data_IF_851406525598
#
_entry.id   IF_851406525598
#
_cell.length_a   1.000
_cell.length_b   1.000
_cell.length_c   1.000
_cell.angle_alpha   90.00
_cell.angle_beta   90.00
_cell.angle_gamma   90.00
#
_symmetry.space_group_name_H-M   'P 1'
#
loop_
_entity.id
_entity.type
_entity.pdbx_description
1 polymer ?
#
# COMPACT_ATOMS: atom_id res chain seq x y z
N UNK A 1 23.04 -19.14 -8.72
CA UNK A 1 24.22 -18.30 -9.50
C UNK A 1 24.99 -18.85 -10.57
N UNK A 2 25.40 -18.00 -11.02
CA UNK A 2 25.94 -18.76 -12.53
C UNK A 2 27.36 -19.16 -11.75
N UNK A 3 27.98 -20.28 -12.22
CA UNK A 3 28.85 -20.92 -12.05
C UNK A 3 30.59 -20.70 -12.03
N UNK A 4 30.89 -19.23 -12.83
CA UNK A 4 32.06 -18.77 -12.81
C UNK A 4 32.35 -17.29 -11.53
N UNK A 5 31.19 -16.63 -11.05
CA UNK A 5 31.25 -15.59 -10.64
C UNK A 5 31.68 -15.84 -8.96
N UNK A 6 32.79 -14.98 -8.55
CA UNK A 6 33.47 -14.92 -7.35
C UNK A 6 32.55 -14.23 -6.33
N UNK A 7 32.35 -15.07 -5.17
CA UNK A 7 31.38 -15.32 -4.07
C UNK A 7 32.26 -13.83 -3.39
N UNK A 8 31.53 -12.57 -3.28
CA UNK A 8 31.95 -11.55 -2.68
C UNK A 8 31.05 -10.77 -1.41
N UNK A 9 30.72 -12.12 -0.65
CA UNK A 9 30.02 -12.17 0.80
C UNK A 9 30.97 -12.17 1.83
N UNK A 10 32.37 -12.72 1.74
CA UNK A 10 33.20 -12.57 2.69
C UNK A 10 34.20 -11.16 2.39
N UNK A 11 34.27 -10.80 1.80
CA UNK A 11 34.62 -9.19 1.41
C UNK A 11 33.96 -8.14 1.86
N UNK A 12 32.83 -8.39 1.82
CA UNK A 12 31.23 -7.53 2.13
C UNK A 12 31.77 -7.73 3.56
N UNK A 13 31.49 -8.79 4.49
CA UNK A 13 31.68 -8.83 6.10
C UNK A 13 33.11 -8.52 6.34
N UNK A 14 33.98 -8.43 6.18
CA UNK A 14 35.54 -7.67 6.42
C UNK A 14 35.44 -6.24 6.07
N UNK A 15 34.56 -6.05 5.40
CA UNK A 15 34.30 -4.55 5.53
C UNK A 15 33.54 -3.81 6.21
N UNK A 16 32.42 -4.79 6.90
CA UNK A 16 31.22 -4.08 7.36
C UNK A 16 30.08 -4.28 6.95
N UNK A 17 30.22 -3.86 5.66
CA UNK A 17 29.18 -2.84 4.65
C UNK A 17 28.05 -4.37 4.69
N UNK A 18 28.30 -5.72 4.57
CA UNK A 18 27.40 -6.41 5.02
C UNK A 18 26.04 -6.41 5.80
N UNK A 19 26.44 -6.15 7.52
CA UNK A 19 26.08 -5.82 8.66
C UNK A 19 25.14 -4.64 8.07
N UNK A 20 25.64 -3.36 7.79
CA UNK A 20 24.88 -2.31 7.23
C UNK A 20 23.84 -2.83 6.32
N UNK A 21 24.46 -3.16 5.04
CA UNK A 21 23.03 -3.88 4.32
C UNK A 21 22.17 -4.99 5.10
N UNK A 22 22.04 -5.54 5.65
CA UNK A 22 21.79 -6.43 6.62
C UNK A 22 20.57 -5.74 7.52
N UNK A 23 20.63 -4.60 8.07
CA UNK A 23 20.31 -4.14 9.01
C UNK A 23 19.00 -3.33 8.28
N UNK A 24 19.29 -2.97 7.18
CA UNK A 24 18.13 -2.19 6.04
C UNK A 24 17.42 -3.16 5.23
N UNK A 25 17.79 -4.89 5.05
CA UNK A 25 17.14 -5.44 4.80
C UNK A 25 16.52 -6.30 6.07
N UNK A 26 16.40 -6.38 7.24
CA UNK A 26 15.75 -6.87 8.29
C UNK A 26 15.06 -5.49 8.67
N UNK A 27 15.14 -4.53 8.28
CA UNK A 27 13.91 -3.48 9.13
C UNK A 27 13.13 -3.67 8.16
N UNK A 28 13.03 -4.24 6.57
CA UNK A 28 12.09 -4.29 5.50
C UNK A 28 11.59 -5.45 5.80
N UNK A 29 12.21 -6.52 6.61
CA UNK A 29 11.61 -7.78 6.93
C UNK A 29 10.86 -7.65 7.84
N UNK A 30 10.85 -7.30 9.20
CA UNK A 30 10.38 -6.51 9.92
C UNK A 30 9.34 -6.14 10.16
N UNK A 31 8.96 -4.80 8.98
CA UNK A 31 8.02 -4.68 8.51
C UNK A 31 7.42 -4.33 7.11
N UNK A 32 7.70 -6.03 7.10
CA UNK A 32 7.22 -6.77 5.41
C UNK A 32 5.74 -6.91 5.65
N UNK A 33 5.11 -7.29 6.45
CA UNK A 33 3.87 -7.59 6.89
C UNK A 33 2.92 -6.23 6.17
N UNK A 34 3.60 -4.89 7.39
CA UNK A 34 2.89 -3.86 6.95
C UNK A 34 2.96 -3.13 6.04
N UNK A 35 4.14 -3.44 4.92
CA UNK A 35 4.17 -3.04 3.69
C UNK A 35 3.44 -3.73 2.52
N UNK A 36 3.49 -5.16 2.91
CA UNK A 36 2.28 -6.05 2.09
C UNK A 36 0.89 -5.28 2.40
N UNK A 37 0.41 -5.13 3.71
CA UNK A 37 -0.96 -4.51 3.74
C UNK A 37 -1.45 -3.60 3.41
N UNK A 38 -0.04 -2.63 3.02
CA UNK A 38 -0.31 -1.22 2.51
C UNK A 38 -1.09 -0.55 4.27
N UNK A 39 -0.91 -0.85 5.26
CA UNK A 39 -1.44 -0.32 6.39
C UNK A 39 -0.16 0.48 7.10
N UNK A 40 -0.90 1.37 7.10
CA UNK A 40 0.06 2.92 7.75
C UNK A 40 -0.08 2.83 9.25
N UNK A 41 0.65 2.58 9.76
CA UNK A 41 0.25 1.49 11.84
C UNK A 41 -0.41 2.90 12.29
N UNK A 42 -0.36 4.07 11.72
CA UNK A 42 -1.13 5.40 12.59
C UNK A 42 -2.15 6.10 12.08
N UNK A 43 -3.22 5.28 11.59
CA UNK A 43 -4.05 6.63 10.78
C UNK A 43 -4.31 7.43 11.75
N UNK A 44 -4.47 7.54 13.24
CA UNK A 44 -4.48 8.93 14.27
C UNK A 44 -3.16 9.70 13.82
N UNK A 45 -2.35 9.07 13.39
CA UNK A 45 -0.94 10.04 13.47
C UNK A 45 -0.98 10.94 12.06
N UNK A 46 -1.36 9.72 11.03
CA UNK A 46 -1.84 10.58 9.34
C UNK A 46 -2.95 11.78 9.51
N UNK A 47 -3.77 11.36 9.77
CA UNK A 47 -5.09 12.34 11.06
C UNK A 47 -4.80 13.68 11.00
N UNK A 48 -3.85 13.51 12.18
CA UNK A 48 -3.40 14.46 12.91
C UNK A 48 -2.72 15.17 11.80
N UNK A 49 -1.64 14.67 11.11
CA UNK A 49 -0.74 15.11 10.24
C UNK A 49 -1.39 16.27 9.42
N UNK A 50 -3.27 15.86 9.05
CA UNK A 50 -3.92 16.83 8.21
C UNK A 50 -4.39 17.77 8.98
N UNK A 51 -4.93 17.59 10.24
CA UNK A 51 -5.28 18.60 11.08
C UNK A 51 -4.03 19.51 11.72
N UNK A 52 -2.95 19.25 11.58
CA UNK A 52 -1.61 20.35 12.11
C UNK A 52 -1.87 20.98 10.72
N UNK A 53 -2.04 20.82 9.34
CA UNK A 53 -2.17 21.35 8.23
C UNK A 53 -3.38 22.50 8.24
N UNK A 54 -4.14 22.45 8.77
CA UNK A 54 -5.06 23.11 8.84
C UNK A 54 -4.74 24.17 10.17
N UNK A 55 -4.30 23.80 11.15
CA UNK A 55 -4.04 24.57 12.68
C UNK A 55 -2.74 25.56 12.54
N UNK A 56 -2.06 24.92 11.60
CA UNK A 56 -0.65 25.56 10.60
C UNK A 56 0.24 25.23 11.71
N UNK A 57 0.12 24.31 12.80
CA UNK A 57 1.05 23.74 13.47
C UNK A 57 1.42 24.34 14.57
N UNK A 58 2.60 24.10 15.09
CA UNK A 58 2.97 24.92 16.15
C UNK A 58 3.82 26.31 15.95
N UNK A 59 3.78 26.52 15.03
CA UNK A 59 4.22 28.10 13.98
C UNK A 59 3.17 29.18 14.46
N UNK A 60 1.96 29.02 13.96
CA UNK A 60 1.00 29.79 13.98
C UNK A 60 -0.24 28.98 14.41
N UNK A 61 -0.65 29.91 15.55
CA UNK A 61 -1.73 28.95 16.21
C UNK A 61 -2.88 30.02 15.76
N UNK A 62 -3.80 29.55 15.16
CA UNK A 62 -4.66 29.93 14.63
C UNK A 62 -5.91 29.65 15.41
N UNK A 63 -5.93 29.00 16.73
CA UNK A 63 -6.60 28.19 17.29
C UNK A 63 -7.03 29.41 18.09
N UNK A 64 -8.11 29.81 18.37
CA UNK A 64 -9.24 30.41 19.15
C UNK A 64 -10.37 29.23 19.75
N UNK A 65 -10.56 29.46 20.49
CA UNK A 65 -11.59 28.54 21.99
C UNK A 65 -12.33 27.95 21.34
N UNK A 66 -12.61 26.75 21.06
CA UNK A 66 -13.67 25.94 20.13
C UNK A 66 -13.40 25.78 18.70
N UNK A 67 -11.89 26.43 18.15
CA UNK A 67 -12.06 26.56 16.78
C UNK A 67 -11.10 25.00 16.59
N UNK A 68 -10.69 23.83 17.29
CA UNK A 68 -9.88 22.93 16.94
C UNK A 68 -10.95 21.71 16.41
N UNK A 69 -12.31 21.75 17.09
CA UNK A 69 -12.96 20.80 16.44
C UNK A 69 -13.37 21.31 14.91
N UNK A 70 -13.69 22.28 14.32
CA UNK A 70 -13.65 22.78 12.95
C UNK A 70 -12.84 22.60 12.44
N UNK A 71 -11.51 22.69 12.77
CA UNK A 71 -10.29 22.08 12.18
C UNK A 71 -9.96 20.78 12.04
N UNK A 72 -10.95 20.23 13.13
CA UNK A 72 -11.01 18.14 12.65
C UNK A 72 -12.00 18.20 11.69
N UNK A 73 -13.00 18.80 11.65
CA UNK A 73 -14.02 18.57 10.67
C UNK A 73 -13.68 19.21 9.43
N UNK A 74 -13.36 20.18 8.75
CA UNK A 74 -12.30 20.83 7.74
C UNK A 74 -10.96 19.54 7.09
N UNK A 75 -10.61 19.25 8.26
CA UNK A 75 -9.44 18.28 7.94
C UNK A 75 -9.88 17.06 7.59
N UNK A 76 -11.07 16.03 7.92
CA UNK A 76 -11.90 15.30 7.78
C UNK A 76 -12.36 15.48 6.02
N UNK A 77 -13.76 16.79 6.09
CA UNK A 77 -13.84 16.98 4.41
C UNK A 77 -12.55 17.13 3.45
N UNK A 78 -11.49 18.01 3.65
CA UNK A 78 -10.24 17.84 2.89
C UNK A 78 -9.47 16.28 2.38
N UNK A 79 -9.88 15.87 2.87
CA UNK A 79 -9.27 14.33 3.23
C UNK A 79 -10.59 13.31 2.59
N UNK A 80 -11.61 13.40 2.71
CA UNK A 80 -12.51 12.92 1.96
C UNK A 80 -13.04 12.95 0.62
N UNK A 81 -12.79 14.38 0.25
CA UNK A 81 -13.46 14.81 -1.19
C UNK A 81 -12.65 14.82 -1.72
N UNK A 82 -11.17 15.26 -1.73
CA UNK A 82 -10.16 15.67 -2.24
C UNK A 82 -10.49 16.81 -3.34
N UNK A 83 -11.54 17.38 -3.01
CA UNK A 83 -11.76 18.64 -4.43
C UNK A 83 -11.67 20.17 -3.34
N UNK A 84 -11.47 21.13 -3.57
CA UNK A 84 -11.74 22.19 -3.64
C UNK A 84 -12.91 22.61 -2.43
N UNK A 85 -12.92 23.26 -1.40
CA UNK A 85 -13.54 24.01 -0.48
C UNK A 85 -14.78 24.51 -0.70
N UNK A 86 -14.58 25.26 -1.92
CA UNK A 86 -15.53 26.12 -2.34
C UNK A 86 -16.39 25.70 -3.01
N UNK A 87 -16.45 24.38 -3.36
CA UNK A 87 -17.41 23.00 -4.07
C UNK A 87 -18.69 22.93 -3.13
N UNK A 88 -18.35 22.64 -1.61
CA UNK A 88 -18.83 22.42 -0.30
C UNK A 88 -19.81 23.76 0.16
N UNK A 89 -18.88 24.68 -0.14
CA UNK A 89 -19.29 26.07 0.73
C UNK A 89 -20.86 25.96 -0.86
N UNK A 90 -20.48 25.92 -2.06
CA UNK A 90 -21.83 25.97 -2.79
C UNK A 90 -22.81 25.35 -2.55
N UNK A 91 -22.67 24.13 -2.28
CA UNK A 91 -23.77 23.23 -1.86
C UNK A 91 -24.47 23.40 -0.67
N UNK A 92 -23.58 23.77 0.37
CA UNK A 92 -24.31 24.06 1.66
C UNK A 92 -24.86 25.35 1.86
N UNK A 93 -24.23 26.65 1.62
CA UNK A 93 -25.04 27.29 1.21
C UNK A 93 -25.82 28.00 0.17
N UNK A 94 -26.25 27.57 -1.15
CA UNK A 94 -26.85 27.53 -2.00
C UNK A 94 -26.10 29.14 -3.04
N UNK A 95 -24.90 29.19 -2.67
CA UNK A 95 -24.49 30.56 -3.24
C UNK A 95 -22.92 30.28 -2.95
N UNK A 96 -22.37 30.92 -4.12
CA UNK A 96 -20.41 30.78 -4.56
C UNK A 96 -20.06 31.86 -3.87
N UNK A 97 -18.79 31.54 -2.64
CA UNK A 97 -17.81 31.99 -2.08
C UNK A 97 -17.32 32.57 -3.50
N UNK A 98 -16.66 34.26 -2.69
CA UNK A 98 -16.45 35.41 -3.47
C UNK A 98 -15.03 34.90 -4.55
N UNK A 99 -14.86 35.16 -5.55
CA UNK A 99 -13.84 35.19 -6.81
C UNK A 99 -12.90 34.79 -6.49
N UNK A 100 -12.03 35.67 -4.99
CA UNK A 100 -10.52 35.53 -4.67
C UNK A 100 -10.55 34.25 -3.82
N UNK A 101 -11.18 33.87 -3.50
CA UNK A 101 -11.59 32.50 -2.18
C UNK A 101 -11.39 31.29 -3.63
N UNK A 102 -12.05 31.52 -4.74
CA UNK A 102 -12.74 30.50 -5.43
C UNK A 102 -11.10 30.39 -6.26
N UNK A 103 -10.22 31.24 -6.66
CA UNK A 103 -8.89 31.65 -7.48
C UNK A 103 -7.95 31.06 -6.88
N UNK A 104 -8.11 31.59 -5.46
CA UNK A 104 -6.87 30.86 -4.62
C UNK A 104 -7.34 29.37 -4.33
N UNK A 105 -7.66 28.74 -4.48
CA UNK A 105 -8.13 27.44 -4.46
C UNK A 105 -7.89 26.76 -5.55
N UNK A 106 -8.16 26.96 -6.84
CA UNK A 106 -7.96 26.26 -8.01
C UNK A 106 -6.86 26.83 -8.34
N UNK A 107 -5.95 27.79 -7.78
CA UNK A 107 -4.07 28.00 -8.13
C UNK A 107 -3.54 27.04 -6.89
N UNK A 108 -4.25 26.65 -5.80
CA UNK A 108 -3.60 24.76 -5.07
C UNK A 108 -3.68 24.42 -5.89
N UNK A 109 -4.85 23.63 -6.63
CA UNK A 109 -5.34 22.33 -6.80
C UNK A 109 -4.21 22.37 -8.35
N UNK A 110 -4.27 23.26 -8.87
CA UNK A 110 -3.43 23.22 -10.69
C UNK A 110 -2.17 23.45 -10.29
N UNK A 111 -1.32 23.93 -9.23
CA UNK A 111 0.01 23.70 -8.39
C UNK A 111 0.49 22.64 -8.17
N UNK A 112 -0.75 22.33 -7.81
CA UNK A 112 -0.65 20.63 -6.86
C UNK A 112 -0.33 19.74 -7.91
N UNK A 113 -0.89 19.88 -8.73
CA UNK A 113 -1.27 18.94 -10.42
C UNK A 113 -0.25 19.16 -11.16
N UNK A 114 0.23 20.56 -11.70
CA UNK A 114 1.64 21.17 -11.98
C UNK A 114 2.67 19.88 -11.08
N UNK A 115 3.14 20.32 -9.86
CA UNK A 115 4.17 19.41 -9.74
C UNK A 115 4.26 17.95 -9.13
N UNK A 116 2.85 17.22 -9.49
CA UNK A 116 2.81 15.84 -9.83
C UNK A 116 2.99 15.50 -11.14
N UNK A 117 2.47 16.31 -11.81
CA UNK A 117 3.24 16.42 -13.33
C UNK A 117 4.78 16.49 -14.24
N UNK A 118 5.20 17.49 -13.15
CA UNK A 118 6.38 17.62 -13.34
C UNK A 118 7.34 17.05 -12.40
N UNK A 119 6.87 15.85 -11.61
CA UNK A 119 7.62 14.87 -11.00
C UNK A 119 7.41 13.65 -11.91
N UNK A 120 6.66 13.06 -12.34
CA UNK A 120 6.22 12.28 -13.71
C UNK A 120 7.49 12.14 -14.72
N UNK A 121 7.94 13.65 -14.86
CA UNK A 121 8.60 14.24 -15.85
C UNK A 121 10.01 14.02 -15.72
N UNK A 122 10.11 14.09 -14.18
CA UNK A 122 11.91 14.34 -13.42
C UNK A 122 12.00 12.59 -13.86
N UNK A 123 13.60 12.50 -14.68
CA UNK A 123 14.13 11.68 -14.90
C UNK A 123 14.88 11.14 -13.65
N UNK A 124 15.31 11.94 -12.36
CA UNK A 124 15.34 11.31 -11.12
C UNK A 124 14.43 10.35 -9.92
N UNK A 125 13.16 11.15 -10.59
CA UNK A 125 11.90 9.91 -9.41
C UNK A 125 11.72 8.84 -10.49
N UNK A 126 12.08 8.71 -11.55
CA UNK A 126 12.29 6.86 -12.34
C UNK A 126 13.64 6.05 -11.24
N UNK A 127 14.13 6.80 -10.65
CA UNK A 127 15.75 6.10 -10.15
C UNK A 127 14.87 5.27 -8.84
N UNK A 128 13.89 5.76 -8.46
CA UNK A 128 13.47 4.71 -7.17
C UNK A 128 13.06 3.95 -7.62
N UNK A 129 13.87 2.57 -7.37
CA UNK A 129 13.77 1.05 -7.66
C UNK A 129 14.53 1.41 -8.92
N UNK A 130 15.29 0.64 -9.01
CA UNK A 130 15.96 -0.72 -10.46
C UNK A 130 15.37 -0.52 -11.60
N UNK A 131 15.70 0.73 -12.62
CA UNK A 131 15.29 0.73 -14.00
C UNK A 131 15.77 -0.44 -14.69
N UNK A 132 14.98 -1.17 -14.81
CA UNK A 132 14.88 -2.08 -16.03
C UNK A 132 14.72 -1.39 -17.60
N UNK A 133 16.17 -0.95 -17.85
CA UNK A 133 16.11 0.05 -19.05
C UNK A 133 15.74 -0.61 -20.01
N UNK A 134 15.06 0.24 -20.94
CA UNK A 134 14.38 -0.04 -22.18
C UNK A 134 15.04 -1.14 -22.92
N UNK A 135 16.40 -0.60 -23.11
CA UNK A 135 17.26 -2.10 -23.27
C UNK A 135 17.21 -3.12 -23.41
N UNK A 136 16.56 -3.32 -22.09
CA UNK A 136 16.79 -4.83 -21.50
C UNK A 136 14.72 -5.11 -21.15
N UNK A 137 14.36 -4.50 -21.86
CA UNK A 137 12.94 -4.69 -21.34
C UNK A 137 12.38 -5.02 -22.70
N UNK A 138 12.69 -4.48 -23.52
CA UNK A 138 12.29 -4.53 -25.16
C UNK A 138 12.06 -5.47 -25.89
N UNK A 139 13.08 -6.42 -25.89
CA UNK A 139 13.45 -7.35 -26.67
C UNK A 139 13.88 -8.81 -25.95
N UNK A 140 13.57 -8.74 -24.93
CA UNK A 140 13.20 -10.39 -24.03
C UNK A 140 11.67 -9.89 -23.34
N UNK A 141 10.72 -10.55 -24.14
CA UNK A 141 9.82 -11.04 -22.88
C UNK A 141 10.37 -12.27 -22.48
N UNK A 142 10.72 -12.83 -21.18
CA UNK A 142 10.75 -13.85 -20.86
C UNK A 142 10.21 -14.69 -20.77
N UNK A 143 10.38 -15.64 -21.79
CA UNK A 143 9.33 -16.56 -21.60
C UNK A 143 9.10 -17.33 -20.38
N UNK A 144 9.47 -17.22 -19.62
CA UNK A 144 9.30 -18.53 -17.98
C UNK A 144 9.18 -16.87 -17.19
N UNK A 145 8.58 -16.12 -17.39
CA UNK A 145 8.25 -14.75 -16.22
C UNK A 145 7.59 -13.78 -16.98
N UNK A 146 6.34 -13.34 -15.87
CA UNK A 146 5.72 -12.80 -15.92
C UNK A 146 4.02 -13.09 -16.54
N UNK A 147 2.81 -12.26 -16.62
CA UNK A 147 1.88 -12.33 -17.23
C UNK A 147 1.66 -13.67 -18.54
N UNK A 148 2.61 -13.14 -19.36
CA UNK A 148 2.79 -13.89 -20.96
C UNK A 148 3.61 -14.93 -20.60
N UNK A 149 3.91 -15.89 -19.81
CA UNK A 149 4.50 -17.38 -19.26
C UNK A 149 4.19 -17.64 -20.17
N UNK A 150 5.11 -18.82 -20.71
CA UNK A 150 4.55 -19.99 -21.62
C UNK A 150 4.82 -21.11 -21.29
N UNK A 151 5.94 -21.12 -19.85
CA UNK A 151 6.42 -22.20 -19.26
C UNK A 151 5.12 -22.60 -18.07
N UNK A 152 4.44 -23.49 -18.52
CA UNK A 152 3.34 -24.45 -17.23
C UNK A 152 4.91 -24.80 -16.17
N UNK A 153 4.51 -24.26 -14.67
CA UNK A 153 5.34 -24.98 -13.33
C UNK A 153 5.30 -26.57 -13.42
N UNK A 154 3.99 -26.52 -13.82
CA UNK A 154 3.56 -28.47 -13.31
C UNK A 154 2.94 -28.53 -15.03
N UNK A 155 3.17 -30.02 -15.24
CA UNK A 155 2.42 -30.60 -16.19
C UNK A 155 1.36 -30.45 -15.93
N UNK A 156 0.11 -30.57 -17.28
CA UNK A 156 -1.41 -30.30 -16.91
C UNK A 156 -2.03 -31.22 -16.21
N UNK A 157 -1.98 -32.93 -16.77
CA UNK A 157 -2.49 -33.77 -15.36
C UNK A 157 -2.04 -33.83 -14.17
N UNK A 158 -0.76 -33.13 -14.32
CA UNK A 158 -0.32 -33.03 -12.06
C UNK A 158 -0.98 -32.14 -11.93
N UNK A 159 -1.05 -30.64 -12.94
CA UNK A 159 -2.02 -29.92 -12.03
C UNK A 159 -3.71 -29.88 -12.30
N UNK A 160 -3.86 -30.76 -12.86
CA UNK A 160 -5.01 -31.26 -13.01
C UNK A 160 -5.85 -32.45 -11.26
N UNK A 161 -5.09 -32.87 -11.36
CA UNK A 161 -5.02 -33.90 -10.18
C UNK A 161 -4.50 -32.71 -8.73
N UNK A 162 -3.86 -32.30 -8.51
CA UNK A 162 -3.27 -31.30 -7.40
C UNK A 162 -4.25 -30.05 -7.66
N UNK A 163 -5.53 -29.68 -8.38
CA UNK A 163 -6.13 -29.09 -8.46
C UNK A 163 -7.77 -29.83 -7.78
N UNK A 164 -7.56 -30.88 -8.26
CA UNK A 164 -8.54 -31.91 -7.82
C UNK A 164 -8.73 -32.28 -6.19
N UNK A 165 -7.26 -32.60 -5.42
CA UNK A 165 -7.04 -32.86 -4.27
C UNK A 165 -6.88 -31.12 -3.70
N UNK A 166 -6.85 -30.19 -3.95
CA UNK A 166 -7.19 -29.28 -3.28
C UNK A 166 -8.75 -28.58 -3.04
N UNK A 167 -9.15 -29.14 -4.29
CA UNK A 167 -10.65 -28.96 -4.00
C UNK A 167 -11.41 -29.55 -3.06
N UNK A 168 -11.18 -30.79 -3.20
CA UNK A 168 -11.37 -31.74 -2.03
C UNK A 168 -10.87 -31.41 -0.27
N UNK A 169 -10.12 -30.85 -0.58
CA UNK A 169 -9.32 -30.74 1.05
C UNK A 169 -10.16 -29.22 1.44
N UNK A 170 -10.98 -28.71 0.62
CA UNK A 170 -11.94 -27.76 0.93
C UNK A 170 -13.19 -28.07 1.33
N UNK A 171 -13.36 -29.42 0.76
CA UNK A 171 -14.52 -30.10 1.21
C UNK A 171 -14.34 -30.41 3.15
N UNK A 172 -15.49 -29.70 3.96
CA UNK A 172 -15.42 -29.78 5.17
C UNK A 172 -16.50 -30.60 5.52
N UNK A 173 -16.84 -31.15 6.57
CA UNK A 173 -18.17 -31.70 7.24
C UNK A 173 -18.43 -30.82 8.11
N UNK A 174 -19.77 -30.80 8.79
CA UNK A 174 -20.05 -29.79 9.33
C UNK A 174 -19.23 -29.90 10.98
N UNK A 175 -18.91 -31.18 11.04
CA UNK A 175 -18.18 -31.31 12.80
C UNK A 175 -16.83 -30.63 12.55
N UNK A 176 -15.66 -30.61 11.75
CA UNK A 176 -14.99 -30.22 11.19
C UNK A 176 -14.83 -28.90 11.20
N UNK A 177 -16.05 -27.93 10.69
CA UNK A 177 -16.02 -26.55 10.04
C UNK A 177 -16.78 -26.10 12.25
N UNK A 178 -17.18 -27.00 12.82
CA UNK A 178 -17.12 -26.68 14.08
C UNK A 178 -16.55 -26.59 14.69
N UNK A 179 -15.14 -27.62 14.76
CA UNK A 179 -14.00 -28.20 15.46
C UNK A 179 -13.32 -26.47 15.09
N UNK A 180 -12.84 -26.30 14.11
CA UNK A 180 -12.07 -25.41 13.14
C UNK A 180 -12.84 -23.85 13.74
N UNK A 181 -13.86 -24.26 13.99
CA UNK A 181 -14.22 -22.72 14.68
C UNK A 181 -13.63 -22.04 15.91
N UNK A 182 -14.23 -23.43 17.07
CA UNK A 182 -13.65 -23.41 17.99
C UNK A 182 -12.18 -23.17 18.24
N UNK A 183 -11.44 -24.07 17.47
CA UNK A 183 -9.97 -24.06 17.79
C UNK A 183 -9.30 -22.04 17.18
N UNK A 184 -10.22 -21.48 16.08
CA UNK A 184 -9.86 -20.13 15.61
C UNK A 184 -10.97 -18.97 16.40
N UNK A 185 -11.16 -19.39 17.69
CA UNK A 185 -11.84 -18.30 18.12
C UNK A 185 -11.12 -16.71 18.87
N UNK A 186 -9.81 -17.38 18.35
CA UNK A 186 -8.58 -16.31 18.86
C UNK A 186 -8.53 -15.73 18.00
N UNK A 187 -9.29 -15.93 16.65
CA UNK A 187 -8.96 -15.09 15.33
C UNK A 187 -7.65 -14.68 14.87
N UNK A 188 -7.16 -13.32 14.86
CA UNK A 188 -6.01 -13.38 14.36
C UNK A 188 -4.48 -13.74 15.50
N UNK A 189 -5.02 -13.99 16.40
CA UNK A 189 -4.12 -14.34 17.25
C UNK A 189 -3.43 -15.73 17.02
N UNK A 190 -4.63 -16.79 16.46
CA UNK A 190 -4.38 -17.86 16.28
C UNK A 190 -3.76 -18.02 15.02
N UNK A 191 -2.37 -19.04 14.58
CA UNK A 191 -1.70 -19.29 13.58
C UNK A 191 -2.47 -20.07 12.74
N UNK A 192 -3.29 -20.81 13.28
CA UNK A 192 -4.87 -21.93 12.18
C UNK A 192 -5.63 -20.97 11.62
N UNK A 193 -6.01 -20.22 11.99
CA UNK A 193 -6.88 -19.27 11.67
C UNK A 193 -6.45 -18.17 10.93
N UNK A 194 -5.26 -17.65 10.61
CA UNK A 194 -4.59 -17.28 9.34
C UNK A 194 -4.25 -18.19 8.09
N UNK A 195 -3.53 -19.34 8.64
CA UNK A 195 -3.68 -20.50 7.45
C UNK A 195 -4.63 -20.54 6.50
N UNK A 196 -5.84 -21.03 7.53
CA UNK A 196 -7.11 -21.58 6.91
C UNK A 196 -7.68 -20.17 6.27
N UNK A 197 -7.36 -18.82 6.42
CA UNK A 197 -8.04 -17.70 5.27
C UNK A 197 -7.08 -17.37 4.50
N UNK A 198 -5.24 -18.18 4.18
CA UNK A 198 -5.17 -17.43 3.28
C UNK A 198 -5.94 -19.13 1.82
N UNK A 199 -6.27 -19.94 2.10
CA UNK A 199 -6.70 -20.98 1.35
C UNK A 199 -8.14 -20.48 0.91
N UNK A 200 -8.61 -19.71 1.46
CA UNK A 200 -9.97 -19.30 1.58
C UNK A 200 -10.58 -18.36 1.16
N UNK A 201 -11.46 -18.12 0.21
CA UNK A 201 -12.69 -16.62 -0.03
C UNK A 201 -13.10 -16.19 1.29
N UNK A 202 -12.59 -15.22 1.77
CA UNK A 202 -13.08 -14.72 2.85
C UNK A 202 -13.92 -13.55 2.97
N UNK A 203 -15.28 -13.11 3.30
CA UNK A 203 -16.63 -12.24 3.29
C UNK A 203 -15.73 -10.81 3.17
N UNK A 204 -14.63 -10.26 3.63
CA UNK A 204 -13.78 -9.09 3.65
C UNK A 204 -13.19 -8.98 2.08
N UNK A 205 -12.58 -10.06 1.73
CA UNK A 205 -12.12 -10.19 -0.23
C UNK A 205 -13.34 -10.50 -1.08
N UNK A 206 -14.53 -10.62 -0.68
CA UNK A 206 -15.82 -10.63 -1.38
C UNK A 206 -16.24 -9.41 -1.52
N UNK A 207 -15.95 -8.81 -3.00
CA UNK A 207 -17.37 -7.72 -3.33
C UNK A 207 -16.06 -6.56 -3.13
N UNK A 208 -14.80 -6.05 -2.87
CA UNK A 208 -13.64 -5.28 -2.88
C UNK A 208 -13.21 -5.50 -4.05
#
# INVERSE_FOLDING_TARGET
>A
PKSDEPNLIPTLRQSGLYFKIMQAVNCLVDNARSLLEDVTSNKAEHFNSIVAKFIGGKRINFTQRGSYQMWCTAAVVSHGTGTPHYKLHKTLYQNSPGQYAKSYEAKKVNKSKAKLEARKKDPRSRKKLVMLTEKSSAKRTDPDYGPNSMKPDLPLDQFQEKFNLFLESLKKSSEEIKAIEEQTRSQRESTQWREIRRTILTASNFGS
#
